data_IF_838100487919
#
_entry.id   IF_838100487919
#
_cell.length_a   1.000
_cell.length_b   1.000
_cell.length_c   1.000
_cell.angle_alpha   90.00
_cell.angle_beta   90.00
_cell.angle_gamma   90.00
#
_symmetry.space_group_name_H-M   'P 1'
#
loop_
_entity.id
_entity.type
_entity.pdbx_description
1 polymer ?
#
# COMPACT_ATOMS: atom_id res chain seq x y z
N UNK A 1 36.09 -0.28 -14.90
CA UNK A 1 35.15 -0.60 -14.24
C UNK A 1 33.30 -0.05 -14.43
N UNK A 2 32.91 -0.82 -14.97
CA UNK A 2 30.62 -0.56 -14.87
C UNK A 2 30.98 0.24 -13.39
N UNK A 3 30.13 1.11 -13.44
CA UNK A 3 29.60 1.37 -11.67
C UNK A 3 28.36 0.95 -11.59
N UNK A 4 28.55 -0.32 -10.45
CA UNK A 4 27.29 -0.83 -10.32
C UNK A 4 26.44 0.28 -9.71
N UNK A 5 25.08 0.91 -10.53
CA UNK A 5 24.30 1.77 -10.15
C UNK A 5 23.23 1.22 -8.81
N UNK A 6 23.67 1.69 -7.62
CA UNK A 6 22.81 1.64 -6.73
C UNK A 6 21.39 1.22 -7.00
N UNK A 7 20.47 -0.13 -6.33
CA UNK A 7 19.42 0.02 -6.77
C UNK A 7 18.72 0.99 -6.76
N UNK A 8 17.12 1.51 -7.27
CA UNK A 8 16.48 2.95 -6.84
C UNK A 8 15.86 2.38 -5.60
N UNK A 9 15.58 3.30 -4.37
CA UNK A 9 15.21 3.35 -3.34
C UNK A 9 13.60 2.97 -3.31
N UNK A 10 13.16 4.28 -4.83
CA UNK A 10 11.52 3.90 -4.94
C UNK A 10 11.40 4.05 -6.27
N UNK A 11 10.48 3.33 -6.94
CA UNK A 11 9.59 3.67 -8.25
C UNK A 11 8.60 3.73 -7.98
N UNK A 12 7.90 4.33 -9.20
CA UNK A 12 6.38 4.82 -9.20
C UNK A 12 6.38 4.12 -10.82
N UNK A 13 5.23 3.14 -10.94
CA UNK A 13 4.26 2.88 -11.84
C UNK A 13 3.65 3.27 -12.08
N UNK A 14 3.36 3.49 -13.32
CA UNK A 14 1.65 4.29 -14.18
C UNK A 14 1.74 3.44 -14.95
N UNK A 15 0.22 3.79 -15.60
CA UNK A 15 0.23 2.93 -17.09
C UNK A 15 -0.12 4.58 -17.85
N UNK A 16 0.43 4.42 -19.50
CA UNK A 16 0.69 4.87 -20.19
C UNK A 16 -0.61 5.97 -20.43
N UNK A 17 -1.50 5.86 -20.05
CA UNK A 17 -3.20 6.38 -20.39
C UNK A 17 -2.72 7.55 -19.01
N UNK A 18 -2.85 6.87 -17.61
CA UNK A 18 -2.59 7.91 -17.08
C UNK A 18 -1.70 9.30 -16.54
N UNK A 19 -0.63 8.69 -16.73
CA UNK A 19 0.89 9.61 -17.46
C UNK A 19 0.54 10.58 -18.69
N UNK A 20 -0.27 10.52 -19.48
CA UNK A 20 -0.35 11.10 -20.63
C UNK A 20 -1.48 12.48 -20.33
N UNK A 21 -2.45 12.07 -19.19
CA UNK A 21 -3.16 12.81 -17.96
C UNK A 21 -2.88 13.99 -17.92
N UNK A 22 -2.90 15.18 -17.77
CA UNK A 22 -2.10 16.27 -17.54
C UNK A 22 -2.20 16.25 -15.45
N UNK A 23 -3.48 15.58 -15.29
CA UNK A 23 -3.63 15.91 -13.98
C UNK A 23 -3.19 14.84 -13.16
N UNK A 24 -3.39 13.30 -13.92
CA UNK A 24 -2.35 12.47 -13.22
C UNK A 24 -1.06 12.72 -13.52
N UNK A 25 -0.55 13.06 -14.25
CA UNK A 25 0.73 13.36 -14.09
C UNK A 25 1.30 14.03 -13.31
N UNK A 26 0.81 15.02 -12.52
CA UNK A 26 1.18 16.12 -11.20
C UNK A 26 1.07 15.32 -9.94
N UNK A 27 0.16 13.71 -10.00
CA UNK A 27 0.53 12.89 -8.84
C UNK A 27 2.21 12.32 -8.84
N UNK A 28 1.83 11.68 -10.19
CA UNK A 28 3.47 11.28 -10.48
C UNK A 28 4.74 11.81 -9.99
N UNK A 29 4.62 13.67 -10.58
CA UNK A 29 5.57 14.18 -10.75
C UNK A 29 5.63 14.67 -9.42
N UNK A 30 4.57 14.79 -8.46
CA UNK A 30 4.62 15.07 -6.77
C UNK A 30 5.80 13.77 -5.90
N UNK A 31 5.88 12.71 -6.11
CA UNK A 31 5.84 11.43 -5.84
C UNK A 31 7.13 11.47 -6.15
N UNK A 32 7.63 11.81 -7.52
CA UNK A 32 9.30 11.42 -8.08
C UNK A 32 9.91 12.93 -7.50
N UNK A 33 9.31 13.92 -6.99
CA UNK A 33 10.07 15.13 -5.93
C UNK A 33 9.86 15.20 -4.91
N UNK A 34 9.30 14.00 -4.19
CA UNK A 34 9.44 13.81 -2.53
C UNK A 34 10.59 12.08 -2.61
N UNK A 35 10.74 11.45 -3.49
CA UNK A 35 11.70 10.75 -2.97
C UNK A 35 13.00 10.38 -4.50
N UNK A 36 14.06 10.84 -3.80
CA UNK A 36 15.32 11.28 -4.36
C UNK A 36 15.55 9.91 -5.37
N UNK A 37 15.80 10.08 -6.32
CA UNK A 37 16.09 9.32 -7.40
C UNK A 37 15.39 8.10 -7.63
N UNK A 38 14.21 8.36 -7.45
CA UNK A 38 12.55 7.70 -7.94
C UNK A 38 13.00 7.47 -9.19
N UNK A 39 12.87 6.26 -9.59
CA UNK A 39 12.15 5.78 -11.32
C UNK A 39 10.85 6.08 -11.32
N UNK A 40 10.57 5.99 -12.58
CA UNK A 40 9.32 5.96 -13.20
C UNK A 40 9.33 4.82 -13.90
N UNK A 41 8.37 3.72 -14.10
CA UNK A 41 7.96 2.75 -14.87
C UNK A 41 6.91 2.91 -15.68
N UNK A 42 6.33 2.61 -16.57
CA UNK A 42 5.35 3.08 -16.84
C UNK A 42 4.55 1.29 -18.31
N UNK A 43 3.17 1.40 -18.34
CA UNK A 43 2.73 -0.18 -18.41
C UNK A 43 1.69 0.20 -19.66
N UNK A 44 1.43 -0.39 -20.78
CA UNK A 44 0.39 0.22 -21.75
C UNK A 44 -0.71 -0.73 -21.90
N UNK A 45 -0.47 -2.21 -21.52
CA UNK A 45 -2.10 -3.17 -21.83
C UNK A 45 -2.34 -3.14 -20.08
N UNK A 46 -1.27 -3.74 -19.85
CA UNK A 46 -1.49 -4.23 -18.16
C UNK A 46 -0.15 -3.98 -17.11
N UNK A 47 -0.29 -3.87 -15.64
CA UNK A 47 0.35 -3.67 -15.02
C UNK A 47 1.54 -4.78 -14.85
N UNK A 48 0.80 -6.26 -15.48
CA UNK A 48 2.27 -7.18 -15.48
C UNK A 48 3.52 -6.78 -16.17
N UNK A 49 3.18 -5.73 -17.67
CA UNK A 49 4.55 -5.11 -18.18
C UNK A 49 5.13 -4.81 -17.21
N UNK A 50 4.94 -4.32 -15.97
CA UNK A 50 6.09 -3.35 -15.00
C UNK A 50 7.11 -4.86 -14.05
N UNK A 51 6.60 -5.84 -14.21
CA UNK A 51 7.38 -7.34 -14.25
C UNK A 51 8.77 -7.21 -14.60
N UNK A 52 8.92 -6.96 -15.48
CA UNK A 52 10.59 -7.77 -16.51
C UNK A 52 11.59 -5.88 -15.96
N UNK A 53 11.08 -4.59 -15.90
CA UNK A 53 11.54 -3.12 -15.36
C UNK A 53 11.90 -3.21 -13.56
N UNK A 54 11.02 -3.79 -13.13
CA UNK A 54 11.12 -4.20 -11.84
C UNK A 54 11.93 -5.24 -11.39
N UNK A 55 11.75 -6.50 -11.95
CA UNK A 55 12.64 -7.57 -11.73
C UNK A 55 14.32 -7.11 -11.94
N UNK A 56 14.47 -6.28 -13.10
CA UNK A 56 15.64 -5.69 -13.67
C UNK A 56 16.55 -4.94 -12.26
N UNK A 57 15.36 -3.51 -11.68
CA UNK A 57 15.77 -2.66 -10.79
C UNK A 57 15.84 -2.99 -9.31
N UNK A 58 14.68 -3.84 -9.04
CA UNK A 58 14.44 -4.19 -7.39
C UNK A 58 14.56 -2.69 -6.47
N UNK A 59 13.85 -2.17 -6.86
CA UNK A 59 13.83 -1.17 -5.98
C UNK A 59 12.75 -1.74 -4.79
N UNK A 60 13.60 -0.95 -3.70
CA UNK A 60 13.29 -0.89 -1.96
C UNK A 60 11.55 -0.87 -2.16
N UNK A 61 10.94 0.23 -2.45
CA UNK A 61 9.38 0.58 -2.12
C UNK A 61 8.76 0.94 -3.82
N UNK A 62 7.78 0.61 -4.52
CA UNK A 62 7.25 0.83 -5.38
C UNK A 62 5.62 1.20 -4.96
N UNK A 63 5.38 2.37 -5.73
CA UNK A 63 3.87 2.63 -5.80
C UNK A 63 3.30 2.75 -7.27
N UNK A 64 2.30 2.47 -7.15
CA UNK A 64 1.61 1.71 -8.25
C UNK A 64 0.74 3.06 -8.21
N UNK A 65 0.45 4.01 -8.91
CA UNK A 65 -0.59 4.93 -9.80
C UNK A 65 -1.53 4.80 -10.58
N UNK A 66 -2.72 4.78 -10.38
CA UNK A 66 -3.99 4.02 -10.45
C UNK A 66 -5.17 5.03 -10.54
N UNK A 67 -5.99 5.34 -11.70
CA UNK A 67 -6.92 5.90 -11.60
C UNK A 67 -8.14 5.08 -10.54
N UNK A 68 -8.77 5.80 -10.38
CA UNK A 68 -10.38 4.84 -10.44
C UNK A 68 -10.92 3.47 -10.64
N UNK A 69 -10.62 3.88 -12.04
CA UNK A 69 -11.60 3.11 -13.39
C UNK A 69 -10.30 2.01 -13.55
N UNK A 70 -9.17 2.26 -13.09
CA UNK A 70 -7.78 1.11 -13.27
C UNK A 70 -7.59 0.61 -11.78
N UNK A 71 -7.53 1.17 -10.61
CA UNK A 71 -7.54 0.72 -9.66
C UNK A 71 -8.33 -0.31 -9.26
N UNK A 72 -8.62 -1.26 -10.23
CA UNK A 72 -10.39 -2.72 -10.21
C UNK A 72 -9.17 -3.97 -9.26
N UNK A 73 -10.31 -4.90 -8.83
CA UNK A 73 -9.42 -6.01 -7.76
C UNK A 73 -8.78 -6.94 -9.10
N UNK A 74 -8.85 -6.57 -10.15
CA UNK A 74 -8.10 -7.91 -11.38
C UNK A 74 -6.58 -7.24 -11.17
N UNK A 75 -6.60 -5.81 -11.37
CA UNK A 75 -5.29 -4.74 -11.33
C UNK A 75 -4.66 -5.16 -9.80
N UNK A 76 -5.52 -5.27 -8.73
CA UNK A 76 -5.22 -5.35 -7.44
C UNK A 76 -3.85 -7.08 -6.95
N UNK A 77 -5.06 -7.67 -8.07
CA UNK A 77 -4.54 -9.00 -7.51
C UNK A 77 -3.37 -9.55 -8.54
N UNK A 78 -3.23 -8.32 -10.03
CA UNK A 78 -1.95 -8.53 -10.45
C UNK A 78 -0.61 -8.24 -10.05
N UNK A 79 -0.73 -6.56 -9.59
CA UNK A 79 0.10 -6.11 -8.58
C UNK A 79 0.58 -7.37 -7.14
N UNK A 80 -0.48 -7.89 -6.74
CA UNK A 80 0.49 -8.78 -5.47
C UNK A 80 0.68 -9.95 -6.43
N UNK A 81 0.79 -10.43 -7.33
CA UNK A 81 1.53 -11.16 -8.38
C UNK A 81 2.37 -11.17 -8.64
N UNK A 82 2.64 -10.11 -9.11
CA UNK A 82 3.96 -9.45 -10.10
C UNK A 82 5.50 -9.30 -9.35
N UNK A 83 4.93 -8.51 -7.83
CA UNK A 83 5.55 -8.02 -6.74
C UNK A 83 6.14 -9.24 -5.90
N UNK A 84 5.63 -10.54 -6.02
CA UNK A 84 5.92 -11.96 -5.72
C UNK A 84 7.07 -13.19 -6.63
N UNK A 85 7.43 -12.12 -8.11
CA UNK A 85 7.94 -12.95 -9.25
C UNK A 85 9.21 -12.27 -9.26
N UNK A 86 9.48 -11.27 -8.72
CA UNK A 86 10.80 -10.40 -9.17
C UNK A 86 12.37 -11.25 -8.76
N UNK A 87 12.31 -12.35 -8.40
CA UNK A 87 13.26 -13.54 -8.00
C UNK A 87 12.32 -14.87 -8.08
N UNK A 88 13.30 -15.71 -7.73
CA UNK A 88 12.94 -17.24 -7.74
C UNK A 88 12.09 -17.44 -6.56
N UNK A 89 12.35 -16.94 -5.27
CA UNK A 89 11.71 -17.08 -4.23
C UNK A 89 10.21 -16.71 -4.04
N UNK A 90 9.36 -16.98 -3.29
CA UNK A 90 7.62 -17.05 -3.23
C UNK A 90 6.96 -16.15 -2.88
N UNK A 91 8.13 -14.68 -1.85
CA UNK A 91 7.89 -14.08 -1.04
C UNK A 91 7.69 -12.81 -1.90
N UNK A 92 7.47 -11.35 -1.03
CA UNK A 92 7.39 -10.19 -1.79
C UNK A 92 8.71 -9.55 -1.85
N UNK A 93 9.32 -8.82 -2.46
CA UNK A 93 10.69 -8.28 -2.77
C UNK A 93 10.51 -7.29 -2.59
N UNK A 94 9.70 -6.30 -2.35
CA UNK A 94 9.48 -5.32 -2.61
C UNK A 94 8.25 -4.19 -1.03
N UNK A 95 8.72 -3.54 -0.61
CA UNK A 95 7.36 -2.52 -0.20
C UNK A 95 6.27 -2.12 -1.38
N UNK A 96 5.38 -1.93 -1.50
CA UNK A 96 4.32 -1.58 -2.62
C UNK A 96 3.13 -0.83 -2.06
N UNK A 97 2.58 -0.22 -2.82
CA UNK A 97 1.31 0.47 -2.20
C UNK A 97 0.69 0.96 -4.17
N UNK A 98 -0.96 0.79 -3.73
CA UNK A 98 -1.78 1.07 -4.99
C UNK A 98 -2.16 2.88 -4.39
N UNK A 99 -1.45 3.81 -5.33
CA UNK A 99 -1.81 5.37 -4.79
C UNK A 99 -3.04 5.81 -5.97
N UNK A 100 -4.58 5.60 -5.30
CA UNK A 100 -5.38 5.98 -6.02
C UNK A 100 -6.06 7.29 -5.25
N UNK A 101 -7.36 7.73 -5.97
CA UNK A 101 -8.00 9.05 -5.02
C UNK A 101 -9.54 8.56 -5.75
N UNK A 102 -10.59 9.49 -5.43
CA UNK A 102 -11.77 9.86 -6.02
C UNK A 102 -11.56 10.13 -7.39
N UNK A 103 -10.97 10.86 -7.86
CA UNK A 103 -10.01 12.17 -8.72
C UNK A 103 -8.31 12.22 -8.52
N UNK A 104 -8.11 13.12 -9.43
CA UNK A 104 -6.42 13.18 -9.25
C UNK A 104 -5.63 14.31 -8.63
N UNK A 105 -6.96 14.92 -7.74
CA UNK A 105 -6.79 16.14 -7.19
C UNK A 105 -6.83 15.42 -5.02
N UNK A 106 -7.55 14.22 -5.46
CA UNK A 106 -7.66 13.81 -4.12
C UNK A 106 -6.05 12.73 -3.98
N UNK A 107 -5.91 12.39 -5.17
CA UNK A 107 -4.41 11.60 -5.28
C UNK A 107 -3.56 12.35 -4.91
N UNK A 108 -3.45 13.46 -5.47
CA UNK A 108 -2.27 14.57 -5.50
C UNK A 108 -2.34 14.89 -3.47
N UNK A 109 -3.13 15.08 -3.09
CA UNK A 109 -2.82 15.29 -1.80
C UNK A 109 -2.35 14.50 -1.05
N UNK A 110 -2.92 13.33 -1.27
CA UNK A 110 -2.51 12.39 -0.56
C UNK A 110 -0.72 11.88 -1.11
N UNK A 111 -0.52 11.77 -2.39
CA UNK A 111 0.81 12.02 -2.43
C UNK A 111 1.73 13.00 -1.90
N UNK A 112 1.19 14.48 -1.61
CA UNK A 112 1.70 15.25 -1.04
C UNK A 112 2.07 15.63 0.23
N UNK A 113 1.11 14.63 1.25
CA UNK A 113 1.03 14.54 2.17
C UNK A 113 2.24 14.13 2.94
N UNK A 114 2.83 15.26 3.88
CA UNK A 114 3.96 14.67 4.30
C UNK A 114 4.26 14.63 5.61
N UNK A 115 2.96 14.48 6.29
CA UNK A 115 2.96 13.77 8.16
C UNK A 115 2.98 11.90 7.60
N UNK A 116 3.45 11.40 8.49
CA UNK A 116 3.53 10.56 8.95
C UNK A 116 1.94 10.03 9.23
N UNK A 117 1.32 9.20 8.58
CA UNK A 117 0.17 8.52 9.15
C UNK A 117 0.49 8.06 10.29
N UNK A 118 -0.29 8.12 10.96
CA UNK A 118 -0.51 7.38 12.58
C UNK A 118 -1.61 6.95 13.11
N UNK A 119 -1.50 5.10 13.05
CA UNK A 119 -2.78 4.72 13.57
C UNK A 119 -2.66 4.72 14.95
N UNK A 120 -3.56 5.55 15.80
CA UNK A 120 -3.76 5.09 17.19
C UNK A 120 -5.33 4.29 17.32
N UNK A 121 -6.19 4.11 16.40
CA UNK A 121 -6.94 3.51 17.04
C UNK A 121 -7.40 2.19 15.49
N UNK A 122 -7.90 1.05 16.10
CA UNK A 122 -8.08 -0.22 14.96
C UNK A 122 -8.83 -0.90 15.30
N UNK A 123 -10.06 -1.57 14.42
CA UNK A 123 -10.53 -2.43 14.78
C UNK A 123 -10.09 -3.56 13.65
N UNK A 124 -9.79 -4.71 14.38
CA UNK A 124 -9.45 -5.83 13.03
C UNK A 124 -10.24 -7.03 13.26
N UNK A 125 -10.73 -7.51 12.15
CA UNK A 125 -11.45 -9.18 12.20
C UNK A 125 -10.36 -10.25 12.10
N UNK A 126 -8.88 -9.81 12.40
CA UNK A 126 -7.80 -10.72 12.84
C UNK A 126 -7.31 -10.28 13.91
N UNK A 127 -6.52 -10.68 14.62
CA UNK A 127 -5.50 -10.87 15.59
C UNK A 127 -4.59 -9.58 15.12
N UNK A 128 -4.77 -8.81 16.28
CA UNK A 128 -3.04 -8.06 15.89
C UNK A 128 -2.42 -7.36 17.23
N UNK A 129 -1.23 -6.78 17.57
CA UNK A 129 -0.46 -6.64 18.26
C UNK A 129 -1.35 -4.90 19.29
N UNK A 130 -2.03 -5.32 19.67
CA UNK A 130 -2.96 -4.02 20.50
C UNK A 130 -1.92 -3.07 21.42
N UNK A 131 -0.87 -3.16 22.03
CA UNK A 131 0.30 -2.75 22.52
C UNK A 131 0.90 -1.66 21.30
N UNK A 132 0.50 -1.63 20.52
CA UNK A 132 1.34 -0.59 19.41
C UNK A 132 -0.06 0.35 19.22
N UNK A 133 -1.19 0.66 18.99
CA UNK A 133 -2.08 1.12 19.00
C UNK A 133 -2.92 1.78 20.66
N UNK A 134 -3.32 3.30 20.40
CA UNK A 134 -3.60 3.71 21.94
C UNK A 134 -4.98 2.64 22.14
N UNK A 135 -6.10 3.38 21.08
CA UNK A 135 -7.25 1.49 21.05
C UNK A 135 -7.75 0.69 20.31
N UNK A 136 -8.55 0.02 20.56
CA UNK A 136 -8.32 -0.90 19.67
C UNK A 136 -9.22 -2.38 20.33
N UNK A 137 -9.59 -3.13 19.24
CA UNK A 137 -10.29 -4.46 19.16
C UNK A 137 -9.91 -5.49 17.92
N UNK A 138 -9.74 -6.87 18.32
CA UNK A 138 -9.44 -7.35 17.16
C UNK A 138 -9.95 -8.93 17.61
N UNK A 139 -10.27 -9.61 16.62
CA UNK A 139 -10.88 -11.33 17.03
C UNK A 139 -9.75 -12.04 15.93
N UNK A 140 -9.52 -13.50 16.92
CA UNK A 140 -9.40 -14.67 16.46
C UNK A 140 -9.90 -15.33 15.56
N UNK A 141 -9.63 -15.40 13.99
CA UNK A 141 -9.94 -16.13 13.38
C UNK A 141 -9.79 -17.33 13.15
N UNK A 142 -9.23 -17.89 14.22
CA UNK A 142 -8.95 -19.32 14.22
C UNK A 142 -9.24 -19.69 15.73
N UNK A 143 -9.96 -18.58 16.71
CA UNK A 143 -10.77 -19.24 17.90
C UNK A 143 -12.07 -18.41 17.84
N UNK A 144 -13.03 -19.03 17.28
CA UNK A 144 -14.26 -18.55 17.19
C UNK A 144 -15.04 -18.01 18.86
N UNK A 145 -15.21 -17.18 18.21
CA UNK A 145 -15.82 -16.09 20.18
C UNK A 145 -15.01 -15.29 21.01
N UNK A 146 -13.41 -15.58 20.84
CA UNK A 146 -12.57 -14.82 21.10
C UNK A 146 -11.77 -13.43 20.38
N UNK A 147 -12.23 -12.40 21.20
CA UNK A 147 -11.40 -11.11 21.13
C UNK A 147 -11.08 -10.36 21.96
N UNK A 148 -9.97 -9.45 21.83
CA UNK A 148 -9.20 -8.82 22.31
C UNK A 148 -9.63 -7.39 22.29
N UNK A 149 -9.41 -6.27 23.28
CA UNK A 149 -9.96 -5.09 23.80
C UNK A 149 -9.05 -4.20 24.28
N UNK A 150 -8.53 -3.42 23.71
CA UNK A 150 -7.68 -2.30 24.42
C UNK A 150 -8.37 -0.77 24.87
N UNK A 151 -8.82 -0.25 25.09
CA UNK A 151 -9.70 0.83 25.63
C UNK A 151 -8.90 2.56 25.98
N UNK A 152 -7.51 2.33 26.20
CA UNK A 152 -6.72 3.33 25.77
C UNK A 152 -5.00 2.73 26.06
N UNK A 153 -4.37 4.23 24.94
CA UNK A 153 -2.90 4.03 25.84
C UNK A 153 -2.15 3.71 26.64
N UNK A 154 -2.69 3.79 27.76
CA UNK A 154 -2.29 3.33 29.44
C UNK A 154 -2.89 1.56 29.62
N UNK A 155 -4.09 1.26 28.78
CA UNK A 155 -4.62 0.24 29.37
C UNK A 155 -4.04 -1.05 28.89
N UNK A 156 -4.28 -2.13 29.62
CA UNK A 156 -3.97 -3.47 29.25
C UNK A 156 -4.63 -3.48 27.93
N UNK A 157 -4.45 -4.51 26.74
CA UNK A 157 -5.22 -5.66 26.15
C UNK A 157 -5.79 -6.07 27.05
N UNK A 158 -7.42 -6.74 27.35
CA UNK A 158 -8.18 -7.81 27.71
C UNK A 158 -8.97 -8.70 26.72
N UNK A 159 -9.03 -10.18 27.25
CA UNK A 159 -10.07 -10.26 26.36
C UNK A 159 -11.33 -10.14 26.80
N UNK A 160 -12.13 -9.91 25.67
CA UNK A 160 -13.35 -9.88 25.88
C UNK A 160 -14.69 -10.80 25.56
N UNK A 161 -15.34 -10.80 25.99
CA UNK A 161 -17.10 -11.65 24.91
C UNK A 161 -17.00 -10.73 23.92
N UNK A 162 -17.02 -11.33 22.96
CA UNK A 162 -17.47 -10.75 21.29
C UNK A 162 -19.10 -10.41 21.74
N UNK A 163 -18.99 -8.56 21.49
CA UNK A 163 -20.26 -7.95 21.45
C UNK A 163 -20.69 -8.16 20.26
N UNK A 164 -21.94 -8.65 19.70
CA UNK A 164 -22.81 -8.46 18.24
C UNK A 164 -22.19 -6.88 18.04
N UNK A 165 -20.93 -6.96 16.74
CA UNK A 165 -20.16 -5.56 16.42
C UNK A 165 -20.97 -5.05 15.45
N UNK A 166 -22.36 -5.80 14.80
CA UNK A 166 -22.91 -5.18 13.51
C UNK A 166 -23.62 -3.80 14.04
N UNK A 167 -23.93 -3.46 15.13
CA UNK A 167 -24.21 -2.14 15.14
C UNK A 167 -23.33 -1.25 16.06
N UNK A 168 -21.86 -1.67 16.34
CA UNK A 168 -20.59 -0.41 16.26
C UNK A 168 -20.13 -0.17 15.56
N UNK A 169 -20.27 -0.57 14.41
CA UNK A 169 -19.86 0.02 12.72
C UNK A 169 -20.74 0.27 11.84
N UNK A 170 -21.84 1.15 12.46
CA UNK A 170 -23.19 1.97 11.90
C UNK A 170 -22.74 3.38 12.17
#
# INVERSE_FOLDING_TARGET
>A
AAAVLAAPEYAVVVSEKSWADPEWRRVVDALVARHDGATVMRWQTSVVEATAPLRAAIPRHVCFVATPAEATAAMVGDVHRLTRRLDDDPYTDVFWGILTGFDAENALAIAMESKPLTIRKVASGTELALDRVDEGVCYDELKQGHSVRKQSGQAPAVEVAPADTTQALV
#
